data_IF_933634461397
#
_entry.id   IF_933634461397
#
_cell.length_a   1.000
_cell.length_b   1.000
_cell.length_c   1.000
_cell.angle_alpha   90.00
_cell.angle_beta   90.00
_cell.angle_gamma   90.00
#
_symmetry.space_group_name_H-M   'P 1'
#
loop_
_entity.id
_entity.type
_entity.pdbx_description
1 polymer ?
#
# COMPACT_ATOMS: atom_id res chain seq x y z
N UNK A 1 4.80 16.95 -2.53
CA UNK A 1 6.20 16.37 -3.06
C UNK A 1 7.10 17.44 -3.06
N UNK A 2 6.85 19.27 -3.17
CA UNK A 2 7.63 20.21 -3.36
C UNK A 2 8.60 20.17 -2.00
N UNK A 3 7.85 20.20 -0.97
CA UNK A 3 8.66 19.65 0.26
C UNK A 3 10.03 18.69 0.21
N UNK A 4 10.10 18.03 -0.08
CA UNK A 4 11.16 16.39 -0.08
C UNK A 4 12.27 17.38 -1.09
N UNK A 5 11.39 18.24 -2.38
CA UNK A 5 12.38 18.32 -3.27
C UNK A 5 13.07 19.88 -2.46
N UNK A 6 12.68 20.27 -2.03
CA UNK A 6 13.59 22.03 -1.10
C UNK A 6 14.15 21.25 -0.23
N UNK A 7 13.91 20.41 0.72
CA UNK A 7 15.15 19.75 1.54
C UNK A 7 16.28 18.89 1.12
N UNK A 8 16.17 18.50 -0.23
CA UNK A 8 17.27 18.40 -0.99
C UNK A 8 18.25 19.04 -1.29
N UNK A 9 17.42 19.61 -2.16
CA UNK A 9 18.46 21.05 -2.44
C UNK A 9 18.63 21.57 -1.57
N UNK A 10 18.45 21.91 -0.32
CA UNK A 10 19.13 22.22 1.17
C UNK A 10 20.25 21.52 1.87
N UNK A 11 19.88 20.17 1.74
CA UNK A 11 20.83 19.33 2.23
C UNK A 11 22.34 19.21 0.91
N UNK A 12 21.89 19.03 -0.16
CA UNK A 12 22.78 19.49 -1.35
C UNK A 12 23.81 20.57 -1.21
N UNK A 13 23.43 21.92 -0.82
CA UNK A 13 23.90 23.28 -0.50
C UNK A 13 24.91 23.30 0.12
N UNK A 14 24.99 22.26 1.01
CA UNK A 14 26.77 22.14 2.16
C UNK A 14 27.08 23.55 2.99
N UNK A 15 25.77 24.47 2.73
CA UNK A 15 26.18 25.24 3.49
C UNK A 15 25.36 25.46 4.59
N UNK A 16 24.80 24.51 5.36
CA UNK A 16 23.97 23.83 6.94
C UNK A 16 25.18 23.81 7.84
N UNK A 17 25.01 24.14 8.76
CA UNK A 17 25.06 23.54 9.91
C UNK A 17 24.69 22.21 10.64
N UNK A 18 25.52 21.42 11.60
CA UNK A 18 25.06 19.78 11.23
C UNK A 18 23.75 20.27 12.07
N UNK A 19 22.97 21.17 13.48
CA UNK A 19 21.65 20.97 13.22
C UNK A 19 20.54 21.28 12.60
N UNK A 20 20.75 21.83 11.92
CA UNK A 20 20.04 22.45 10.87
C UNK A 20 19.79 21.16 9.49
N UNK A 21 21.57 20.37 9.27
CA UNK A 21 21.38 19.23 8.41
C UNK A 21 20.48 18.06 9.14
N UNK A 22 20.71 17.69 10.41
CA UNK A 22 19.93 16.95 10.73
C UNK A 22 18.41 16.98 11.20
N UNK A 23 17.78 18.11 11.09
CA UNK A 23 16.57 18.46 11.22
C UNK A 23 15.82 18.29 10.27
N UNK A 24 16.65 18.99 8.96
CA UNK A 24 15.84 18.78 7.31
C UNK A 24 15.90 17.07 7.35
N UNK A 25 17.03 16.22 7.61
CA UNK A 25 16.98 15.09 7.09
C UNK A 25 16.09 14.38 7.75
N UNK A 26 15.69 14.47 9.19
CA UNK A 26 14.35 13.92 10.09
C UNK A 26 13.33 14.43 9.14
N UNK A 27 12.73 15.54 9.12
CA UNK A 27 11.62 15.98 8.06
C UNK A 27 11.34 15.15 7.13
N UNK A 28 12.74 15.34 6.23
CA UNK A 28 12.31 14.65 4.81
C UNK A 28 12.35 12.53 5.11
N UNK A 29 13.05 12.34 5.65
CA UNK A 29 12.51 10.58 6.14
C UNK A 29 11.29 10.68 6.91
N UNK A 30 10.33 11.66 7.41
CA UNK A 30 9.04 11.72 7.99
C UNK A 30 8.09 11.65 6.68
N UNK A 31 8.46 12.63 5.67
CA UNK A 31 7.64 12.97 4.37
C UNK A 31 7.73 11.85 3.74
N UNK A 32 8.88 11.28 3.37
CA UNK A 32 8.81 9.71 2.62
C UNK A 32 8.36 8.48 2.92
N UNK A 33 8.45 9.22 4.42
CA UNK A 33 7.46 7.32 5.01
C UNK A 33 6.19 7.65 4.77
N UNK A 34 5.38 8.81 4.84
CA UNK A 34 4.08 9.69 4.55
C UNK A 34 3.97 9.67 3.37
N UNK A 35 4.41 9.36 2.17
CA UNK A 35 4.59 9.02 0.67
C UNK A 35 4.55 7.94 0.70
N UNK A 36 5.24 6.70 1.44
CA UNK A 36 5.39 5.59 0.98
C UNK A 36 3.79 4.82 1.28
N UNK A 37 3.04 5.16 2.72
CA UNK A 37 2.13 4.64 3.07
C UNK A 37 1.12 5.22 2.50
N UNK A 38 0.85 6.68 1.45
CA UNK A 38 0.02 6.88 1.11
C UNK A 38 -0.16 5.99 -0.41
N UNK A 39 1.11 5.81 -1.13
CA UNK A 39 1.21 4.53 -2.18
C UNK A 39 0.88 3.43 -1.57
N UNK A 40 1.08 2.80 -0.57
CA UNK A 40 0.33 1.57 -0.72
C UNK A 40 -1.08 1.31 -0.20
N UNK A 41 -1.50 2.56 0.46
CA UNK A 41 -3.55 2.50 0.03
C UNK A 41 -4.00 2.69 -1.08
N UNK A 42 -3.03 3.39 -1.61
CA UNK A 42 -3.71 3.81 -3.64
C UNK A 42 -3.35 2.27 -3.97
N UNK A 43 -2.53 1.34 -4.18
CA UNK A 43 -1.77 0.58 -4.34
C UNK A 43 -3.06 -0.68 -4.14
N UNK A 44 -3.55 -0.75 -2.42
CA UNK A 44 -4.94 -1.75 -2.09
C UNK A 44 -6.36 -1.10 -2.71
N UNK A 45 -6.12 -0.03 -2.89
CA UNK A 45 -7.23 0.21 -3.32
C UNK A 45 -7.67 0.16 -5.20
N UNK A 46 -6.78 0.07 -5.34
CA UNK A 46 -6.70 0.20 -6.51
C UNK A 46 -6.63 -1.94 -7.61
N UNK A 47 -6.20 -2.30 -6.43
CA UNK A 47 -6.44 -3.76 -6.37
C UNK A 47 -7.79 -4.43 -5.68
N UNK A 48 -8.31 -3.66 -4.98
CA UNK A 48 -10.02 -3.55 -4.71
C UNK A 48 -10.73 -3.64 -5.48
N UNK A 49 -10.28 -2.61 -6.38
CA UNK A 49 -11.34 -1.97 -7.08
C UNK A 49 -11.35 -2.94 -8.62
N UNK A 50 -10.02 -3.36 -9.20
CA UNK A 50 -9.84 -4.41 -9.98
C UNK A 50 -10.14 -5.28 -9.93
N UNK A 51 -10.25 -6.48 -8.63
CA UNK A 51 -11.00 -7.25 -8.31
C UNK A 51 -12.16 -7.14 -8.43
N UNK A 52 -12.80 -6.32 -8.05
CA UNK A 52 -14.45 -5.90 -7.92
C UNK A 52 -15.45 -5.98 -9.34
N UNK A 53 -14.56 -4.98 -10.12
CA UNK A 53 -14.45 -5.03 -11.61
C UNK A 53 -14.71 -6.49 -12.39
N UNK A 54 -13.87 -7.26 -12.29
CA UNK A 54 -13.81 -8.31 -12.84
C UNK A 54 -14.23 -9.56 -12.46
N UNK A 55 -15.22 -9.27 -10.96
CA UNK A 55 -15.77 -10.59 -10.50
C UNK A 55 -14.58 -11.44 -9.88
N UNK A 56 -14.92 -12.22 -8.58
CA UNK A 56 -13.50 -12.94 -7.75
C UNK A 56 -12.84 -13.71 -9.25
N UNK A 57 -11.82 -13.71 -8.90
CA UNK A 57 -10.88 -14.36 -9.47
C UNK A 57 -11.19 -16.00 -10.05
N UNK A 58 -10.93 -16.69 -10.64
CA UNK A 58 -11.16 -18.21 -11.11
C UNK A 58 -10.71 -18.53 -9.74
N UNK A 59 -9.33 -18.57 -9.16
CA UNK A 59 -8.78 -19.01 -8.00
C UNK A 59 -9.86 -19.14 -6.64
N UNK A 60 -10.44 -18.03 -6.52
CA UNK A 60 -11.12 -17.46 -5.12
C UNK A 60 -12.68 -17.96 -5.40
N UNK A 61 -13.24 -18.85 -6.66
CA UNK A 61 -14.41 -19.65 -5.95
C UNK A 61 -13.94 -20.92 -5.54
N UNK A 62 -14.09 -20.75 -4.15
CA UNK A 62 -14.39 -21.83 -3.15
C UNK A 62 -15.02 -22.72 -3.15
N UNK A 63 -15.03 -24.28 -3.76
CA UNK A 63 -15.96 -25.05 -3.90
C UNK A 63 -16.59 -25.23 -2.59
N UNK A 64 -18.22 -24.48 -2.31
CA UNK A 64 -18.67 -24.83 -0.86
C UNK A 64 -19.60 -25.98 -1.69
N UNK A 65 -18.87 -27.09 -1.75
CA UNK A 65 -19.70 -28.37 -2.24
C UNK A 65 -20.14 -28.39 -0.74
N UNK A 66 -21.53 -28.18 -0.07
CA UNK A 66 -21.92 -28.43 0.98
C UNK A 66 -22.92 -30.41 0.44
N UNK A 67 -22.65 -31.11 0.98
CA UNK A 67 -23.61 -31.61 1.78
C UNK A 67 -25.05 -31.95 1.21
N UNK A 68 -24.91 -33.09 0.38
CA UNK A 68 -26.28 -33.67 0.09
C UNK A 68 -26.47 -34.51 -0.75
N UNK A 69 -25.97 -35.48 -0.10
CA UNK A 69 -26.48 -37.16 -0.58
C UNK A 69 -26.43 -38.13 1.00
N UNK A 70 -27.00 -37.77 2.27
CA UNK A 70 -27.10 -38.63 2.75
C UNK A 70 -28.77 -39.03 2.89
N UNK A 71 -29.66 -39.23 1.53
CA UNK A 71 -30.70 -39.37 1.30
C UNK A 71 -31.55 -40.53 0.34
N UNK A 72 -30.28 -40.90 -0.08
CA UNK A 72 -31.09 -41.80 -1.36
C UNK A 72 -29.94 -43.32 -1.09
N UNK A 73 -30.34 -44.43 -0.30
CA UNK A 73 -30.01 -45.51 -0.49
C UNK A 73 -30.96 -46.78 0.70
N UNK A 74 -32.15 -46.32 0.99
CA UNK A 74 -33.41 -47.12 1.46
C UNK A 74 -33.53 -47.89 0.26
N UNK A 75 -33.05 -49.24 0.53
CA UNK A 75 -33.77 -50.91 0.24
C UNK A 75 -33.00 -52.13 0.15
#
# INVERSE_FOLDING_TARGET
>A
MQRIEEIVRALESNRLDLETALALFEEGAEELGRARELLERAELRIEELTRSANGPAPADVVRTEGEDADDLLDE
#
